data_IF_762084333450
#
_entry.id   IF_762084333450
#
_cell.length_a   1.000
_cell.length_b   1.000
_cell.length_c   1.000
_cell.angle_alpha   90.00
_cell.angle_beta   90.00
_cell.angle_gamma   90.00
#
_symmetry.space_group_name_H-M   'P 1'
#
loop_
_entity.id
_entity.type
_entity.pdbx_description
1 polymer ?
#
# COMPACT_ATOMS: atom_id res chain seq x y z
N UNK A 1 19.47 -17.39 28.29
CA UNK A 1 20.45 -16.98 27.23
C UNK A 1 19.72 -17.24 26.05
N UNK A 2 18.97 -15.89 25.82
CA UNK A 2 18.09 -15.51 24.44
C UNK A 2 18.41 -15.26 23.39
N UNK A 3 18.56 -16.57 22.54
CA UNK A 3 18.55 -16.72 21.14
C UNK A 3 17.45 -16.95 20.42
N UNK A 4 17.24 -15.76 19.27
CA UNK A 4 16.86 -15.98 17.80
C UNK A 4 15.74 -15.06 17.06
N UNK A 5 16.28 -14.10 16.99
CA UNK A 5 15.58 -12.94 15.86
C UNK A 5 15.69 -14.09 15.05
N UNK A 6 14.24 -14.27 14.23
CA UNK A 6 13.43 -15.24 13.18
C UNK A 6 12.80 -14.53 13.04
N UNK A 7 14.10 -13.77 11.47
CA UNK A 7 13.44 -12.70 10.48
C UNK A 7 12.42 -14.00 9.07
N UNK A 8 11.27 -13.97 9.56
CA UNK A 8 10.40 -14.54 8.98
C UNK A 8 9.86 -13.44 7.82
N UNK A 9 10.95 -13.78 6.53
CA UNK A 9 10.90 -12.71 5.24
C UNK A 9 8.99 -13.13 4.80
N UNK A 10 8.10 -12.78 5.64
CA UNK A 10 6.95 -12.42 5.94
C UNK A 10 6.40 -11.97 3.92
N UNK A 11 5.84 -12.77 3.28
CA UNK A 11 4.99 -12.03 2.17
C UNK A 11 3.95 -11.45 2.46
N UNK A 12 4.23 -10.17 2.86
CA UNK A 12 3.01 -9.25 2.95
C UNK A 12 1.61 -9.65 2.58
N UNK A 13 0.70 -10.01 2.66
CA UNK A 13 -0.46 -10.46 1.83
C UNK A 13 -0.72 -9.40 0.85
N UNK A 14 -0.71 -9.93 -0.68
CA UNK A 14 -1.10 -8.64 -1.65
C UNK A 14 -2.39 -8.13 -1.10
N UNK A 15 -3.52 -8.37 -0.44
CA UNK A 15 -4.88 -7.50 0.03
C UNK A 15 -4.94 -7.78 1.45
N UNK A 16 -5.15 -6.59 2.02
CA UNK A 16 -5.82 -6.38 3.61
C UNK A 16 -7.51 -7.04 3.35
N UNK A 17 -7.56 -8.00 4.05
CA UNK A 17 -8.93 -8.65 4.69
C UNK A 17 -9.61 -7.98 5.63
N UNK A 18 -11.15 -8.49 5.47
CA UNK A 18 -11.92 -7.62 6.83
C UNK A 18 -10.76 -8.25 8.33
N UNK A 19 -11.26 -7.83 9.03
CA UNK A 19 -10.67 -7.31 10.24
C UNK A 19 -9.31 -7.72 10.59
N UNK A 20 -8.65 -7.40 9.36
CA UNK A 20 -7.15 -6.78 8.99
C UNK A 20 -6.98 -5.35 9.88
N UNK A 21 -5.81 -5.53 10.73
CA UNK A 21 -5.19 -5.01 11.73
C UNK A 21 -3.49 -4.31 11.51
N UNK A 22 -3.19 -3.22 11.37
CA UNK A 22 -1.49 -3.46 11.17
C UNK A 22 -0.81 -3.93 12.87
N UNK A 23 0.23 -4.73 12.72
CA UNK A 23 0.91 -4.64 13.73
C UNK A 23 2.01 -3.49 13.75
N UNK A 24 2.45 -2.60 13.07
CA UNK A 24 3.42 -1.51 13.32
C UNK A 24 3.40 -0.65 12.26
N UNK A 25 3.64 0.76 12.43
CA UNK A 25 3.83 2.05 11.41
C UNK A 25 4.24 1.40 9.86
N UNK A 26 5.08 0.57 9.96
CA UNK A 26 5.53 -0.03 8.44
C UNK A 26 4.28 -1.03 7.88
N UNK A 27 3.24 -1.25 8.50
CA UNK A 27 2.08 -1.99 7.37
C UNK A 27 1.29 -0.94 6.89
N UNK A 28 1.56 0.57 7.08
CA UNK A 28 1.11 1.76 6.80
C UNK A 28 1.25 2.08 5.41
N UNK A 29 3.17 1.13 4.76
CA UNK A 29 3.53 2.49 3.58
C UNK A 29 3.31 0.99 2.49
N UNK A 30 3.44 0.64 1.61
CA UNK A 30 3.27 -0.27 0.08
C UNK A 30 4.36 0.28 -0.45
N UNK A 31 4.75 -0.40 -1.19
CA UNK A 31 6.24 -0.30 -2.80
C UNK A 31 5.28 -0.50 -3.53
N UNK A 32 4.97 0.07 -4.18
CA UNK A 32 4.40 0.56 -5.74
C UNK A 32 5.32 -0.66 -6.91
N UNK A 33 4.13 -1.15 -7.13
CA UNK A 33 4.78 -2.40 -8.14
C UNK A 33 4.86 -1.98 -9.90
N UNK A 34 4.70 -0.54 -9.69
CA UNK A 34 5.14 0.13 -11.30
C UNK A 34 6.35 0.75 -11.35
N UNK A 35 6.78 1.42 -10.12
CA UNK A 35 8.04 2.70 -10.45
C UNK A 35 8.76 1.93 -9.07
N UNK A 36 8.27 1.22 -8.04
CA UNK A 36 9.25 0.79 -6.91
C UNK A 36 9.02 1.57 -5.75
N UNK A 37 8.76 3.39 -5.96
CA UNK A 37 8.47 4.04 -4.77
C UNK A 37 7.78 3.18 -3.42
N UNK A 38 8.56 3.71 -2.51
CA UNK A 38 7.66 3.24 -1.55
C UNK A 38 6.57 4.84 -0.82
N UNK A 39 5.10 4.76 -0.28
CA UNK A 39 4.66 5.68 0.05
C UNK A 39 3.14 5.09 0.97
N UNK A 40 2.81 5.73 1.85
CA UNK A 40 2.07 5.79 2.80
C UNK A 40 0.83 5.83 2.28
N UNK A 41 -0.07 4.36 2.76
CA UNK A 41 -1.63 4.66 2.19
C UNK A 41 -2.90 5.41 3.41
N UNK A 42 -2.52 6.05 4.33
CA UNK A 42 -2.84 6.37 4.74
C UNK A 42 -3.13 7.84 4.75
N UNK A 43 -2.34 8.33 3.94
CA UNK A 43 -2.43 9.88 2.95
C UNK A 43 -2.89 9.51 1.84
N UNK A 44 -3.80 10.13 1.53
CA UNK A 44 -4.47 9.84 0.36
C UNK A 44 -4.17 10.97 -0.19
N UNK A 45 -3.50 11.78 -0.36
CA UNK A 45 -3.18 12.73 -1.12
C UNK A 45 -1.75 12.10 -1.35
N UNK A 46 -1.07 12.21 -0.51
CA UNK A 46 0.24 10.94 -1.42
C UNK A 46 -0.08 9.94 -2.26
N UNK A 47 -0.98 9.29 -2.20
CA UNK A 47 -1.41 8.07 -2.80
C UNK A 47 -1.58 8.80 -4.64
N UNK A 48 -2.47 9.84 -4.32
CA UNK A 48 -3.35 9.92 -5.32
C UNK A 48 -2.27 10.56 -6.35
N UNK A 49 -0.79 11.47 -5.74
CA UNK A 49 -0.24 12.57 -6.25
C UNK A 49 1.08 11.26 -6.94
N UNK A 50 0.97 9.49 -6.15
CA UNK A 50 1.61 8.99 -6.68
C UNK A 50 1.07 8.00 -7.78
N UNK A 51 0.10 8.33 -8.25
CA UNK A 51 -0.98 7.11 -9.10
C UNK A 51 -0.03 7.40 -10.53
N UNK A 52 0.01 6.04 -11.06
CA UNK A 52 0.15 6.16 -12.32
C UNK A 52 -0.65 5.36 -13.17
N UNK A 53 -0.32 6.55 -14.59
CA UNK A 53 -1.75 6.26 -15.87
C UNK A 53 -2.16 7.83 -16.00
N UNK A 54 -2.88 7.91 -17.52
CA UNK A 54 -3.54 8.46 -18.25
C UNK A 54 -4.48 9.05 -16.84
N UNK A 55 -4.92 10.28 -17.03
CA UNK A 55 -5.88 10.79 -16.81
C UNK A 55 -7.40 10.30 -16.94
N UNK A 56 -8.66 9.79 -15.84
CA UNK A 56 -9.67 9.42 -16.22
C UNK A 56 -10.53 10.69 -16.92
N UNK A 57 -10.61 10.63 -18.49
CA UNK A 57 -11.54 11.50 -19.04
C UNK A 57 -13.05 11.48 -18.57
N UNK A 58 -13.55 11.88 -17.93
CA UNK A 58 -14.65 11.51 -17.98
C UNK A 58 -15.52 12.40 -18.50
N UNK A 59 -16.17 11.76 -19.48
CA UNK A 59 -17.27 12.36 -20.35
C UNK A 59 -18.42 12.10 -19.38
N UNK A 60 -19.21 13.07 -19.13
CA UNK A 60 -20.15 12.78 -18.15
C UNK A 60 -21.26 12.05 -19.06
N UNK A 61 -21.71 10.65 -18.43
CA UNK A 61 -22.55 10.21 -19.02
C UNK A 61 -24.16 11.27 -18.17
N UNK A 62 -24.68 11.93 -18.75
CA UNK A 62 -25.94 12.90 -18.31
C UNK A 62 -27.28 11.19 -18.37
N UNK A 63 -27.67 11.28 -17.63
CA UNK A 63 -28.45 10.25 -16.91
C UNK A 63 -29.81 10.85 -16.89
#
# INVERSE_FOLDING_TARGET
>A
MNAAAKRRLAMRPKFRTEGWQPASEEDHFMTCPTCGERFDCRDLGEAFAHQHGEPIEEEPTLH
#
